data_IF_819550346877
#
_entry.id   IF_819550346877
#
_cell.length_a   1.000
_cell.length_b   1.000
_cell.length_c   1.000
_cell.angle_alpha   90.00
_cell.angle_beta   90.00
_cell.angle_gamma   90.00
#
_symmetry.space_group_name_H-M   'P 1'
#
loop_
_entity.id
_entity.type
_entity.pdbx_description
1 polymer ?
#
# COMPACT_ATOMS: atom_id res chain seq x y z
N UNK A 1 -24.72 -0.66 28.73
CA UNK A 1 -23.43 0.61 28.89
C UNK A 1 -23.35 0.66 27.61
N UNK A 2 -23.28 1.44 27.11
CA UNK A 2 -23.32 2.12 25.99
C UNK A 2 -21.63 2.35 25.18
N UNK A 3 -20.81 1.45 24.80
CA UNK A 3 -19.46 1.48 24.66
C UNK A 3 -19.86 2.87 23.30
N UNK A 4 -18.82 4.42 23.44
CA UNK A 4 -18.55 5.00 22.20
C UNK A 4 -17.51 4.04 21.27
N UNK A 5 -17.97 3.92 20.02
CA UNK A 5 -16.99 3.62 18.92
C UNK A 5 -16.02 4.22 19.20
N UNK A 6 -14.93 3.60 18.58
CA UNK A 6 -13.70 3.80 18.39
C UNK A 6 -13.46 4.82 17.24
N UNK A 7 -12.99 5.87 17.32
CA UNK A 7 -13.09 7.26 16.25
C UNK A 7 -11.40 6.54 15.11
N UNK A 8 -11.23 5.92 14.30
CA UNK A 8 -9.97 5.95 13.44
C UNK A 8 -9.85 6.86 12.32
N UNK A 9 -8.81 8.12 13.07
CA UNK A 9 -8.66 8.89 12.49
C UNK A 9 -8.40 9.29 10.93
N UNK A 10 -7.43 7.97 10.42
CA UNK A 10 -7.01 7.39 9.41
C UNK A 10 -7.84 6.81 8.20
N UNK A 11 -9.06 6.41 8.80
CA UNK A 11 -9.95 5.48 8.42
C UNK A 11 -11.66 5.99 9.07
N UNK A 12 -11.93 7.21 8.83
CA UNK A 12 -13.20 7.70 9.72
C UNK A 12 -14.25 6.59 9.46
N UNK A 13 -14.57 6.14 7.91
CA UNK A 13 -15.59 5.57 7.86
C UNK A 13 -15.35 4.05 7.68
N UNK A 14 -14.04 3.12 8.53
CA UNK A 14 -13.35 1.71 8.42
C UNK A 14 -13.62 1.34 7.28
N UNK A 15 -12.97 1.74 6.32
CA UNK A 15 -12.47 1.32 4.37
C UNK A 15 -11.90 0.02 5.26
N UNK A 16 -10.89 -0.46 5.86
CA UNK A 16 -10.76 -1.69 6.02
C UNK A 16 -11.38 -2.62 6.32
N UNK A 17 -12.74 -2.49 7.91
CA UNK A 17 -13.88 -3.64 7.93
C UNK A 17 -14.81 -4.14 6.39
N UNK A 18 -14.90 -3.01 5.38
CA UNK A 18 -15.76 -3.00 4.33
C UNK A 18 -14.70 -3.96 3.31
N UNK A 19 -13.54 -4.06 3.43
CA UNK A 19 -13.06 -5.55 2.80
C UNK A 19 -12.99 -6.57 3.54
N UNK A 20 -13.15 -7.30 1.96
CA UNK A 20 -12.98 -8.98 2.22
C UNK A 20 -11.50 -9.51 2.80
N UNK A 21 -11.64 -10.52 3.05
CA UNK A 21 -9.59 -10.55 3.32
C UNK A 21 -8.90 -10.89 2.16
N UNK A 22 -9.61 -11.66 1.14
CA UNK A 22 -8.39 -11.22 -0.51
C UNK A 22 -8.03 -9.89 -0.65
N UNK A 23 -9.20 -8.91 -0.57
CA UNK A 23 -8.56 -7.21 -0.67
C UNK A 23 -7.64 -7.17 0.36
N UNK A 24 -8.23 -7.12 1.96
CA UNK A 24 -7.25 -7.07 2.52
C UNK A 24 -5.37 -7.63 2.24
N UNK A 25 -5.28 -9.10 1.77
CA UNK A 25 -4.47 -9.85 1.83
C UNK A 25 -3.67 -8.54 0.22
N UNK A 26 -4.35 -8.37 -0.99
CA UNK A 26 -4.13 -7.97 -1.67
C UNK A 26 -2.78 -6.60 -1.48
N UNK A 27 -3.91 -6.04 -0.88
CA UNK A 27 -3.87 -4.33 0.25
C UNK A 27 -2.38 -4.62 0.38
N UNK A 28 -2.22 -5.25 1.62
CA UNK A 28 -1.02 -5.68 2.70
C UNK A 28 0.15 -6.14 1.45
N UNK A 29 0.00 -7.06 0.37
CA UNK A 29 0.64 -7.57 -0.60
C UNK A 29 1.79 -5.88 -1.18
N UNK A 30 0.40 -5.38 -1.61
CA UNK A 30 1.03 -3.94 -2.29
C UNK A 30 1.92 -2.65 -1.54
N UNK A 31 0.86 -2.67 -0.19
CA UNK A 31 1.89 -1.75 0.73
C UNK A 31 3.26 -2.18 0.64
N UNK A 32 3.46 -3.51 1.09
CA UNK A 32 5.06 -4.04 1.33
C UNK A 32 5.98 -3.72 -0.06
N UNK A 33 5.16 -4.18 -1.11
CA UNK A 33 5.57 -3.80 -2.65
C UNK A 33 6.10 -2.73 -2.81
N UNK A 34 5.41 -1.92 -2.54
CA UNK A 34 5.60 -0.12 -2.76
C UNK A 34 6.89 0.23 -1.43
N UNK A 35 6.34 -0.17 -0.15
CA UNK A 35 7.65 0.42 1.29
C UNK A 35 9.01 -0.81 0.70
N UNK A 36 9.06 -1.54 0.11
CA UNK A 36 10.67 -2.28 0.03
C UNK A 36 11.14 -1.81 -1.27
N UNK A 37 10.27 -1.84 -2.32
CA UNK A 37 11.29 -1.64 -3.39
C UNK A 37 10.57 -0.40 -4.53
N UNK A 38 9.91 0.41 -4.43
CA UNK A 38 9.71 1.71 -5.22
C UNK A 38 10.02 2.69 -3.73
N UNK A 39 9.60 2.70 -2.52
CA UNK A 39 10.19 3.81 -1.85
C UNK A 39 11.82 4.15 -1.70
N UNK A 40 12.62 3.47 -1.85
CA UNK A 40 14.43 3.58 -1.74
C UNK A 40 14.50 4.12 -3.46
N UNK A 41 13.55 4.09 -4.36
CA UNK A 41 14.46 4.55 -5.65
C UNK A 41 13.44 5.76 -5.74
N UNK A 42 12.34 6.17 -5.15
CA UNK A 42 11.72 7.44 -5.78
C UNK A 42 12.36 8.56 -5.75
N UNK A 43 13.49 8.95 -5.09
CA UNK A 43 14.19 10.21 -4.88
C UNK A 43 14.89 10.23 -5.81
N UNK A 44 15.74 9.08 -6.38
CA UNK A 44 16.70 9.34 -6.95
C UNK A 44 16.18 9.12 -8.68
N UNK A 45 15.23 8.34 -8.80
CA UNK A 45 14.58 8.49 -10.39
C UNK A 45 13.49 9.57 -10.64
N UNK A 46 12.71 10.28 -9.38
CA UNK A 46 12.11 11.83 -9.46
C UNK A 46 13.35 12.68 -9.90
N UNK A 47 14.32 12.44 -9.50
CA UNK A 47 15.42 13.60 -9.69
C UNK A 47 16.34 13.79 -11.13
N UNK A 48 16.34 12.69 -11.31
CA UNK A 48 16.92 12.18 -12.66
C UNK A 48 16.14 11.83 -13.92
N UNK A 49 14.64 11.82 -13.48
CA UNK A 49 13.37 11.81 -14.31
C UNK A 49 13.81 10.30 -14.82
N UNK A 50 14.29 9.19 -14.20
CA UNK A 50 14.64 8.01 -15.07
C UNK A 50 13.15 6.87 -14.15
N UNK A 51 13.10 6.43 -14.84
CA UNK A 51 12.22 4.69 -14.22
C UNK A 51 13.03 3.44 -14.96
N UNK A 52 13.06 2.62 -13.88
CA UNK A 52 13.85 1.29 -13.74
C UNK A 52 12.70 0.32 -14.22
N UNK A 53 12.84 -0.22 -15.63
CA UNK A 53 11.98 -1.37 -16.31
C UNK A 53 11.97 -2.77 -15.81
N UNK A 54 12.66 -2.83 -15.05
CA UNK A 54 12.32 -4.31 -13.86
C UNK A 54 11.07 -3.60 -12.91
N UNK A 55 10.69 -2.98 -12.70
CA UNK A 55 9.12 -2.67 -11.84
C UNK A 55 8.66 -3.44 -12.30
N UNK A 56 8.48 -3.22 -13.59
CA UNK A 56 7.09 -4.04 -14.39
C UNK A 56 7.28 -5.55 -14.23
N UNK A 57 8.07 -6.27 -13.73
CA UNK A 57 8.56 -7.44 -13.56
C UNK A 57 8.39 -8.10 -12.36
N UNK A 58 8.94 -6.88 -11.57
CA UNK A 58 8.61 -7.21 -10.19
C UNK A 58 7.16 -7.46 -9.60
N UNK A 59 6.65 -6.20 -10.23
CA UNK A 59 4.97 -6.45 -9.77
C UNK A 59 4.20 -7.81 -10.40
N UNK A 60 5.08 -8.43 -11.00
CA UNK A 60 4.39 -10.07 -11.85
C UNK A 60 5.00 -10.98 -10.95
N UNK A 61 5.88 -10.93 -10.03
CA UNK A 61 7.10 -11.59 -9.52
C UNK A 61 5.88 -11.75 -8.25
N UNK A 62 5.09 -13.34 -8.06
CA UNK A 62 4.64 -13.78 -7.32
C UNK A 62 5.58 -14.22 -5.92
#
# INVERSE_FOLDING_TARGET
MSQMPAFHWQDPLLLDQQLTEEERMVQQSAAQFAADKLAPRVLEAFRHEQTDPAIFREMGET
#
